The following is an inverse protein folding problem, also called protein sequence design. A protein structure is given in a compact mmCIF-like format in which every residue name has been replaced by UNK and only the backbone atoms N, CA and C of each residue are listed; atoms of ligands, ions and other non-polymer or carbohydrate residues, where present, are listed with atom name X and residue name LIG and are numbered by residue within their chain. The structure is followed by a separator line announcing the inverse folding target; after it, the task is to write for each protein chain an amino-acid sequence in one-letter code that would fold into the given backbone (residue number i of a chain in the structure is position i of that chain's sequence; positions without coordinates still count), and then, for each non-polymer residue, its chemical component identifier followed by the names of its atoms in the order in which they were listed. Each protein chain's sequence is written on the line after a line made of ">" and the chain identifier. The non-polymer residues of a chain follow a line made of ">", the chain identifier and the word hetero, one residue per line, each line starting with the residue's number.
data_IF_143111726916
#
_entry.id   IF_143111726916
#
_cell.length_a   1.000
_cell.length_b   1.000
_cell.length_c   1.000
_cell.angle_alpha   90.00
_cell.angle_beta   90.00
_cell.angle_gamma   90.00
#
_symmetry.space_group_name_H-M   'P 1'
#
loop_
_entity.id
_entity.type
_entity.pdbx_description
1 polymer ?
#
# COMPACT_ATOMS: atom_id res chain seq x y z
N UNK A 1 -8.97 -7.58 21.34
CA UNK A 1 -7.82 -8.08 21.74
C UNK A 1 -6.71 -6.66 21.54
N UNK A 2 -6.13 -6.51 22.74
CA UNK A 2 -5.40 -5.51 22.97
C UNK A 2 -4.27 -5.52 21.97
N UNK A 3 -3.78 -4.65 21.18
CA UNK A 3 -2.49 -4.43 20.57
C UNK A 3 -1.76 -3.62 21.90
N UNK A 4 -0.60 -3.89 21.62
CA UNK A 4 0.41 -3.61 22.79
C UNK A 4 1.45 -3.19 21.76
N UNK A 5 2.01 -2.12 22.00
CA UNK A 5 3.47 -1.39 21.55
C UNK A 5 4.85 -1.34 22.35
N UNK A 6 5.34 -2.16 21.39
CA UNK A 6 6.89 -2.30 22.70
C UNK A 6 7.98 -1.06 22.04
N UNK A 7 7.68 -0.43 20.86
CA UNK A 7 8.44 0.72 20.12
C UNK A 7 8.80 1.81 20.93
N UNK A 8 9.56 2.90 20.38
CA UNK A 8 9.72 4.24 21.30
C UNK A 8 8.65 4.88 19.77
N UNK A 9 7.48 5.44 20.78
CA UNK A 9 6.78 6.83 20.74
C UNK A 9 7.29 7.60 19.69
N UNK A 10 6.99 7.95 18.14
CA UNK A 10 7.45 8.82 17.57
C UNK A 10 7.42 10.44 18.39
N UNK A 11 7.91 11.78 17.90
CA UNK A 11 8.04 12.92 18.65
C UNK A 11 6.81 13.86 17.29
N UNK A 12 5.93 13.08 17.28
CA UNK A 12 4.93 13.92 16.12
C UNK A 12 3.36 13.49 16.90
N UNK A 13 2.39 14.19 16.75
CA UNK A 13 1.49 14.26 17.42
C UNK A 13 0.18 14.06 16.19
N UNK A 14 -0.65 13.76 16.16
CA UNK A 14 -1.79 12.88 15.29
C UNK A 14 -3.38 14.28 15.30
N UNK A 15 -3.49 14.96 14.51
CA UNK A 15 -4.86 15.41 14.69
C UNK A 15 -5.66 15.28 13.65
N UNK A 16 -6.93 15.19 13.97
CA UNK A 16 -8.25 14.29 12.68
C UNK A 16 -9.01 14.18 14.07
N UNK A 17 -10.03 13.79 12.85
CA UNK A 17 -12.17 13.07 13.96
C UNK A 17 -11.51 12.12 14.44
N UNK A 18 -11.73 12.17 15.67
CA UNK A 18 -11.64 10.76 16.72
C UNK A 18 -12.57 9.83 16.28
N UNK A 19 -13.46 10.09 15.51
CA UNK A 19 -14.63 9.05 14.46
C UNK A 19 -13.94 8.14 13.50
N UNK A 20 -12.70 8.77 13.16
CA UNK A 20 -11.60 8.25 11.57
C UNK A 20 -10.97 7.21 12.61
N UNK A 21 -10.92 7.18 13.84
CA UNK A 21 -10.01 6.30 14.29
C UNK A 21 -10.87 4.63 14.75
N UNK A 22 -9.84 3.75 14.37
CA UNK A 22 -10.52 2.33 14.56
C UNK A 22 -9.87 2.04 15.74
N UNK A 23 -10.37 1.03 16.38
CA UNK A 23 -9.69 0.15 17.25
C UNK A 23 -9.93 -1.05 17.33
N UNK A 24 -10.58 -2.09 16.57
CA UNK A 24 -10.78 -3.52 16.36
C UNK A 24 -9.80 -4.10 15.04
N UNK A 25 -9.51 -5.46 15.14
CA UNK A 25 -8.61 -6.03 14.01
C UNK A 25 -9.48 -5.98 12.58
N UNK A 26 -10.94 -6.13 12.42
CA UNK A 26 -11.45 -5.93 10.87
C UNK A 26 -11.14 -4.58 10.23
N UNK A 27 -11.50 -3.52 11.22
CA UNK A 27 -11.27 -2.47 10.53
C UNK A 27 -9.76 -1.58 10.50
N UNK A 28 -8.85 -2.23 11.59
CA UNK A 28 -7.56 -2.40 11.34
C UNK A 28 -7.24 -2.28 10.24
N UNK A 29 -7.40 -4.09 9.98
CA UNK A 29 -6.96 -4.62 9.04
C UNK A 29 -7.46 -3.59 7.25
N UNK A 30 -8.51 -3.23 7.27
CA UNK A 30 -9.09 -2.10 6.28
C UNK A 30 -8.09 -1.17 6.08
N UNK A 31 -8.05 -0.69 7.02
CA UNK A 31 -7.17 0.40 7.23
C UNK A 31 -5.65 0.33 6.27
N UNK A 32 -5.28 -1.03 6.90
CA UNK A 32 -3.79 -1.09 6.52
C UNK A 32 -3.79 -1.52 4.80
N UNK A 33 -4.84 -2.25 4.51
CA UNK A 33 -5.03 -2.64 3.21
C UNK A 33 -5.37 -1.68 2.02
N UNK A 34 -5.30 -0.15 2.68
CA UNK A 34 -5.15 1.18 1.82
C UNK A 34 -4.15 1.69 1.73
N UNK A 35 -3.44 1.03 1.29
CA UNK A 35 -1.97 1.51 0.68
C UNK A 35 -1.47 2.79 0.60
N UNK A 36 -2.75 3.38 -0.56
CA UNK A 36 -2.49 4.38 -1.26
C UNK A 36 -2.87 5.71 -0.11
N UNK A 37 -3.41 5.44 0.77
CA UNK A 37 -3.59 6.38 1.55
C UNK A 37 -2.11 6.30 2.74
N UNK A 38 -2.03 7.28 3.98
CA UNK A 38 -1.21 7.35 4.81
C UNK A 38 -1.72 6.18 5.86
N UNK A 39 -1.26 5.87 6.65
CA UNK A 39 -1.91 4.80 8.02
C UNK A 39 -0.98 5.55 8.85
N UNK A 40 -1.45 5.85 10.31
CA UNK A 40 -1.09 6.49 11.56
C UNK A 40 -1.57 5.62 12.31
N UNK A 41 -0.89 4.96 13.30
CA UNK A 41 -0.89 4.08 14.76
C UNK A 41 -0.58 5.24 15.76
N UNK A 42 -1.91 5.16 16.78
CA UNK A 42 -1.42 6.19 17.76
C UNK A 42 -2.50 5.95 19.23
N UNK A 43 -1.92 6.59 19.66
CA UNK A 43 -2.71 6.05 21.94
C UNK A 43 -3.75 7.47 21.59
N UNK A 44 -5.02 6.67 21.73
CA UNK A 44 -5.97 7.49 22.02
C UNK A 44 -5.43 8.11 23.53
N UNK A 45 -6.54 8.67 23.86
CA UNK A 45 -6.42 9.39 25.74
C UNK A 45 -7.04 8.53 27.01
N UNK A 46 -7.75 7.41 26.30
CA UNK A 46 -7.98 6.19 27.26
C UNK A 46 -6.95 5.43 26.92
N UNK A 47 -5.62 4.91 26.78
CA UNK A 47 -4.73 4.57 26.13
C UNK A 47 -4.93 3.43 25.28
N UNK A 48 -6.30 3.36 24.92
CA UNK A 48 -6.25 2.20 23.71
C UNK A 48 -5.08 2.60 22.20
N UNK A 49 -4.79 1.72 21.54
CA UNK A 49 -4.19 2.08 20.57
C UNK A 49 -5.34 1.58 18.70
N UNK A 50 -5.21 2.81 18.28
CA UNK A 50 -6.02 3.16 17.29
C UNK A 50 -5.18 3.16 16.13
N UNK A 51 -5.99 3.02 14.76
CA UNK A 51 -5.38 3.46 13.30
C UNK A 51 -6.44 4.22 12.66
N UNK A 52 -5.74 5.30 11.94
CA UNK A 52 -6.55 6.05 11.05
C UNK A 52 -5.70 6.32 9.41
N UNK A 53 -6.57 6.36 8.67
CA UNK A 53 -5.86 7.01 6.99
C UNK A 53 -5.99 8.25 6.77
N UNK A 54 -6.79 9.11 7.83
CA UNK A 54 -7.10 10.55 7.77
C UNK A 54 -5.88 11.23 8.93
N UNK A 55 -6.29 12.76 8.63
CA UNK A 55 -5.33 13.62 9.77
C UNK A 55 -4.01 13.77 9.17
N UNK A 56 -3.75 14.38 10.31
CA UNK A 56 -2.34 15.33 9.75
C UNK A 56 -1.67 15.30 11.21
N UNK A 57 -0.04 15.08 10.50
CA UNK A 57 1.16 15.35 11.78
C UNK A 57 1.70 16.28 11.88
N UNK A 58 1.13 16.61 13.39
CA UNK A 58 2.10 18.10 13.73
C UNK A 58 2.92 17.90 15.05
N UNK A 59 4.42 18.47 14.47
CA UNK A 59 5.24 18.36 16.13
C UNK A 59 5.35 18.58 17.09
N UNK A 60 4.45 20.18 17.26
CA UNK A 60 3.99 20.58 18.26
C UNK A 60 2.66 20.76 18.40
N UNK A 61 1.99 20.79 19.60
CA UNK A 61 0.86 21.34 20.41
C UNK A 61 -0.52 19.92 20.45
N UNK A 62 -1.88 20.22 20.73
CA UNK A 62 -2.53 19.19 21.31
C UNK A 62 -2.80 18.40 19.76
N UNK A 63 -2.20 16.84 20.11
CA UNK A 63 -2.71 15.79 19.32
C UNK A 63 -2.52 14.20 20.18
N UNK A 64 -3.16 13.25 19.17
CA UNK A 64 -2.63 11.67 19.33
C UNK A 64 -1.20 11.27 19.70
N UNK A 65 -0.79 11.12 20.52
CA UNK A 65 0.83 10.47 20.12
C UNK A 65 0.87 9.31 19.10
N UNK A 66 1.74 9.58 18.36
CA UNK A 66 1.99 8.36 17.19
C UNK A 66 2.95 7.38 17.51
N UNK A 67 2.46 5.94 17.48
CA UNK A 67 3.47 5.44 17.72
C UNK A 67 4.21 4.89 16.47
N UNK A 68 3.53 4.84 15.14
CA UNK A 68 4.15 4.48 14.08
C UNK A 68 3.19 5.25 13.08
N UNK A 69 3.53 5.16 11.56
CA UNK A 69 3.40 5.36 10.51
C UNK A 69 3.65 4.82 9.16
N UNK A 70 3.00 4.43 8.16
CA UNK A 70 2.92 4.63 6.95
C UNK A 70 3.02 5.83 6.05
N UNK A 71 3.71 5.73 5.02
CA UNK A 71 3.46 7.03 3.51
C UNK A 71 2.00 6.33 3.06
N UNK A 72 1.65 7.14 2.02
CA UNK A 72 0.85 6.28 1.11
C UNK A 72 1.60 5.71 0.05
N UNK A 73 1.27 4.65 -0.45
CA UNK A 73 2.30 4.04 -1.59
C UNK A 73 1.29 2.99 -2.48
N UNK A 74 1.50 3.74 -3.83
CA UNK A 74 0.95 2.74 -4.99
C UNK A 74 1.80 1.48 -5.83
N UNK A 75 1.20 1.07 -5.83
CA UNK A 75 1.58 -0.34 -6.86
C UNK A 75 2.50 0.11 -8.05
N UNK A 76 2.27 1.15 -8.46
CA UNK A 76 2.75 1.61 -9.63
C UNK A 76 4.63 2.65 -9.12
N UNK A 77 4.61 2.88 -7.53
CA UNK A 77 6.01 3.11 -7.44
C UNK A 77 6.64 2.36 -6.91
N UNK A 78 6.50 1.27 -7.43
CA UNK A 78 7.40 -0.26 -7.68
C UNK A 78 8.50 -0.36 -8.37
N UNK A 79 9.46 -0.70 -8.49
CA UNK A 79 10.22 -0.99 -9.51
C UNK A 79 10.75 0.01 -9.81
N UNK A 80 11.60 0.24 -11.76
CA UNK A 80 11.83 1.26 -12.24
C UNK A 80 11.27 1.61 -12.61
N UNK A 81 10.99 3.61 -12.66
CA UNK A 81 9.94 4.34 -13.06
C UNK A 81 10.22 4.28 -14.52
N UNK A 82 11.46 4.04 -15.43
CA UNK A 82 11.44 4.17 -16.59
C UNK A 82 11.49 3.01 -17.55
N UNK A 83 11.15 2.10 -17.01
CA UNK A 83 10.67 0.90 -17.54
C UNK A 83 9.19 0.70 -17.69
N UNK A 84 8.51 1.69 -17.07
CA UNK A 84 7.16 2.28 -17.29
C UNK A 84 6.70 2.74 -18.22
N UNK A 85 7.29 4.22 -18.11
CA UNK A 85 7.51 5.06 -19.47
C UNK A 85 8.10 4.68 -20.52
N UNK A 86 9.31 3.75 -21.09
CA UNK A 86 9.39 2.98 -22.02
C UNK A 86 8.69 2.18 -22.90
N UNK A 87 7.79 1.38 -21.87
CA UNK A 87 6.93 0.68 -22.36
C UNK A 87 4.96 1.11 -22.55
N UNK A 88 5.26 1.84 -21.98
CA UNK A 88 3.67 2.79 -21.62
C UNK A 88 3.03 1.95 -20.70
N UNK A 89 3.66 1.33 -19.70
CA UNK A 89 3.03 0.41 -18.79
C UNK A 89 2.55 0.91 -17.11
N UNK A 90 1.11 -0.07 -16.72
CA UNK A 90 1.08 0.83 -15.22
C UNK A 90 1.42 0.33 -14.59
N UNK A 91 2.37 -0.48 -14.37
CA UNK A 91 3.25 -1.28 -13.39
C UNK A 91 4.55 -1.98 -14.32
N UNK A 92 5.73 -1.76 -13.13
CA UNK A 92 6.59 -2.13 -13.57
C UNK A 92 7.00 -4.07 -13.64
N UNK A 93 5.68 -4.24 -14.41
CA UNK A 93 6.27 -5.66 -14.41
C UNK A 93 5.72 -6.28 -15.45
N UNK A 94 6.39 -7.75 -15.46
CA UNK A 94 6.35 -8.24 -16.94
C UNK A 94 5.77 -10.17 -16.44
N UNK A 95 5.12 -10.49 -17.15
CA UNK A 95 4.92 -12.25 -17.59
C UNK A 95 6.16 -12.46 -18.42
N UNK A 96 6.91 -13.71 -18.45
CA UNK A 96 7.45 -14.61 -18.99
C UNK A 96 7.47 -15.03 -19.93
N UNK A 97 8.06 -15.46 -20.67
CA UNK A 97 7.35 -16.20 -21.89
C UNK A 97 7.86 -18.14 -21.95
N UNK A 98 6.91 -18.33 -21.85
CA UNK A 98 6.54 -19.79 -21.58
C UNK A 98 6.69 -20.83 -23.02
N UNK A 99 7.17 -21.62 -22.92
CA UNK A 99 7.48 -22.51 -24.20
C UNK A 99 6.20 -23.54 -24.82
N UNK A 100 6.53 -23.41 -26.17
CA UNK A 100 4.61 -24.17 -26.92
C UNK A 100 3.61 -23.40 -26.95
N UNK A 101 3.69 -22.48 -26.55
CA UNK A 101 2.52 -21.57 -26.80
C UNK A 101 1.85 -21.87 -24.99
N UNK A 102 2.63 -21.64 -23.91
CA UNK A 102 1.77 -21.70 -22.63
C UNK A 102 1.83 -20.32 -22.68
N UNK A 103 2.12 -19.41 -22.86
CA UNK A 103 2.50 -18.05 -22.68
C UNK A 103 1.40 -17.92 -24.10
N UNK A 104 0.14 -17.91 -24.07
CA UNK A 104 -0.83 -17.83 -24.86
C UNK A 104 -0.78 -16.64 -25.69
N UNK A 105 -1.35 -16.38 -26.87
CA UNK A 105 -1.92 -15.35 -27.28
C UNK A 105 -3.40 -14.74 -26.50
N UNK A 106 -4.09 -15.84 -26.25
CA UNK A 106 -5.15 -15.12 -24.98
C UNK A 106 -4.72 -14.64 -24.34
N UNK A 107 -3.53 -15.30 -23.46
CA UNK A 107 -3.02 -14.67 -22.37
C UNK A 107 -2.25 -13.05 -22.17
N UNK A 108 -1.23 -13.09 -23.35
CA UNK A 108 -0.46 -12.10 -24.06
C UNK A 108 -1.15 -10.65 -24.61
N UNK A 109 -2.43 -11.35 -25.13
CA UNK A 109 -3.76 -9.76 -25.49
C UNK A 109 -3.90 -9.93 -24.02
N UNK A 110 -4.47 -10.63 -23.05
CA UNK A 110 -5.42 -9.84 -21.39
C UNK A 110 -4.15 -9.16 -20.93
N UNK A 111 -3.17 -9.79 -20.78
CA UNK A 111 -1.98 -9.05 -20.46
C UNK A 111 -1.80 -7.17 -21.06
N UNK A 112 -1.72 -7.26 -22.08
CA UNK A 112 -1.71 -6.02 -22.88
C UNK A 112 -2.70 -5.04 -22.39
N UNK A 113 -4.17 -5.80 -22.82
CA UNK A 113 -5.61 -4.53 -22.50
C UNK A 113 -5.64 -4.16 -20.80
N UNK A 114 -4.33 -5.23 -20.11
CA UNK A 114 -4.48 -4.62 -18.71
C UNK A 114 -3.22 -3.44 -18.52
N UNK A 115 -2.73 -3.15 -19.79
CA UNK A 115 -1.34 -2.33 -20.16
C UNK A 115 -0.38 -2.76 -19.02
N UNK A 116 -0.41 -3.79 -18.78
CA UNK A 116 0.97 -4.48 -18.88
C UNK A 116 1.97 -5.38 -19.94
N UNK A 117 2.63 -5.89 -19.53
CA UNK A 117 3.93 -6.50 -20.44
C UNK A 117 4.26 -8.35 -20.22
N UNK A 118 3.46 -8.06 -21.86
CA UNK A 118 3.86 -9.99 -22.14
C UNK A 118 4.65 -10.85 -23.19
N UNK A 119 5.19 -12.40 -22.29
CA UNK A 119 6.07 -12.23 -23.63
C UNK A 119 5.58 -13.64 -24.33
N UNK A 120 5.69 -13.21 -25.56
CA UNK A 120 4.54 -14.64 -25.90
C UNK A 120 5.96 -16.37 -26.37
N UNK A 121 4.88 -17.20 -26.73
CA UNK A 121 5.61 -18.55 -25.80
C UNK A 121 6.04 -19.34 -27.28
N UNK A 122 6.65 -18.11 -28.18
CA UNK A 122 6.92 -18.94 -29.24
C UNK A 122 8.31 -20.09 -29.59
N UNK A 123 8.63 -20.70 -28.44
CA UNK A 123 9.36 -21.59 -28.50
C UNK A 123 9.21 -22.68 -28.38
N UNK A 124 9.35 -23.50 -29.92
CA UNK A 124 8.61 -24.93 -29.76
C UNK A 124 7.97 -24.85 -30.84
N UNK A 125 6.84 -23.86 -31.47
CA UNK A 125 5.89 -23.65 -32.43
C UNK A 125 6.09 -23.80 -33.89
#
# INVERSE_FOLDING_TARGET
>A
MNINFHGNPQNLFWKGSPHDIVFDNESIQEKLLQTDKPCYVMKDFGGRIGVSNSGELVSEGRGLQVLAMASPMTASQLGDPTFREDYGLKYAYKTGAMANGIASEEMVIAIGKANLLGSYGAAGQ
#
